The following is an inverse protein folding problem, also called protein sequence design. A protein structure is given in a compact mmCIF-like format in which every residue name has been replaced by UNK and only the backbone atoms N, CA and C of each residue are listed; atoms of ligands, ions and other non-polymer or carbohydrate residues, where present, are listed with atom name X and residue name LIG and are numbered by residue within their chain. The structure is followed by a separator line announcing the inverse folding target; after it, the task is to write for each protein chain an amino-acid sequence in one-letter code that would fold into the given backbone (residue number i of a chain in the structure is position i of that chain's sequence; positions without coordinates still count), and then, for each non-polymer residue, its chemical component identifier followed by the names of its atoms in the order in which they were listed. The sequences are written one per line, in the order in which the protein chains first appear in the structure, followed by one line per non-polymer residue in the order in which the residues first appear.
data_IF_019038115218
#
_entry.id   IF_019038115218
#
_cell.length_a   1.000
_cell.length_b   1.000
_cell.length_c   1.000
_cell.angle_alpha   90.00
_cell.angle_beta   90.00
_cell.angle_gamma   90.00
#
_symmetry.space_group_name_H-M   'P 1'
#
loop_
_entity.id
_entity.type
_entity.pdbx_description
1 polymer ?
#
# COMPACT_ATOMS: atom_id res chain seq x y z
N UNK A 1 12.29 51.98 46.13
CA UNK A 1 13.45 51.99 45.63
C UNK A 1 14.13 50.63 45.77
N UNK A 2 14.15 50.14 43.73
CA UNK A 2 13.83 48.61 43.46
C UNK A 2 15.41 48.01 43.28
N UNK A 3 15.46 46.94 43.17
CA UNK A 3 16.35 46.05 42.77
C UNK A 3 15.59 44.75 42.20
N UNK A 4 15.95 44.71 41.07
CA UNK A 4 15.38 42.80 40.44
C UNK A 4 16.54 42.00 40.75
N UNK A 5 16.24 40.85 40.95
CA UNK A 5 16.79 39.53 41.11
C UNK A 5 17.21 39.12 39.14
N UNK A 6 18.24 38.89 39.20
CA UNK A 6 18.89 38.54 37.96
C UNK A 6 18.66 37.14 37.89
N UNK A 7 18.20 36.21 37.01
CA UNK A 7 17.70 35.41 36.23
C UNK A 7 19.12 34.57 36.30
N UNK A 8 19.65 33.63 36.70
CA UNK A 8 21.18 32.87 36.05
C UNK A 8 20.51 32.19 34.90
N UNK A 9 21.65 32.44 33.52
CA UNK A 9 21.78 31.99 32.30
C UNK A 9 22.11 30.74 32.27
N UNK A 10 22.34 29.49 32.68
CA UNK A 10 22.45 28.50 32.35
C UNK A 10 23.30 27.90 30.63
N UNK A 11 25.24 28.76 30.74
CA UNK A 11 25.46 28.40 29.90
C UNK A 11 25.20 26.80 29.58
N UNK A 12 25.27 26.77 28.33
CA UNK A 12 25.36 25.01 27.68
C UNK A 12 26.37 24.93 27.49
N UNK A 13 27.52 23.55 27.34
CA UNK A 13 28.97 23.69 27.20
C UNK A 13 29.10 23.20 25.71
N UNK A 14 30.66 23.98 25.44
CA UNK A 14 30.64 24.15 24.19
C UNK A 14 31.00 22.55 22.78
N UNK A 15 30.86 21.40 23.98
CA UNK A 15 30.73 20.49 23.07
C UNK A 15 30.20 19.95 22.29
N UNK A 16 28.36 20.41 22.92
CA UNK A 16 27.14 19.67 22.39
C UNK A 16 27.10 20.29 21.12
N UNK A 17 27.19 21.75 20.48
CA UNK A 17 27.20 22.19 19.17
C UNK A 17 27.95 21.86 18.13
N UNK A 18 29.49 21.11 18.49
CA UNK A 18 30.18 19.98 17.35
C UNK A 18 30.00 18.88 17.39
N UNK A 19 29.41 18.09 18.43
CA UNK A 19 28.75 17.01 18.32
C UNK A 19 27.85 16.84 17.57
N UNK A 20 26.82 17.90 17.64
CA UNK A 20 25.23 17.97 17.12
C UNK A 20 25.13 18.66 15.34
N UNK A 21 26.47 18.72 15.18
CA UNK A 21 27.05 19.15 14.02
C UNK A 21 27.35 18.07 13.31
N UNK A 22 28.41 17.48 13.60
CA UNK A 22 28.77 16.25 13.07
C UNK A 22 27.78 14.90 12.66
N UNK A 23 26.74 14.87 13.66
CA UNK A 23 26.26 14.02 13.86
C UNK A 23 24.71 14.44 12.18
N UNK A 24 24.41 15.63 12.00
CA UNK A 24 23.83 16.05 11.20
C UNK A 24 24.63 16.10 10.16
N UNK A 25 25.75 16.31 9.90
CA UNK A 25 26.72 15.81 8.07
C UNK A 25 26.74 14.30 7.92
N UNK A 26 26.26 13.32 9.14
CA UNK A 26 26.03 12.03 9.30
C UNK A 26 25.00 11.55 8.10
N UNK A 27 24.05 11.55 8.93
CA UNK A 27 22.81 11.44 8.32
C UNK A 27 22.42 11.91 6.73
N UNK A 28 23.01 13.17 6.16
CA UNK A 28 22.99 13.42 4.78
C UNK A 28 23.64 12.95 3.73
N UNK A 29 24.85 12.51 4.52
CA UNK A 29 25.86 11.68 3.92
C UNK A 29 25.57 10.42 3.07
N UNK A 30 25.01 9.51 4.36
CA UNK A 30 25.33 8.10 4.70
C UNK A 30 24.31 8.06 3.37
N UNK A 31 22.80 8.68 3.25
CA UNK A 31 21.94 8.43 2.35
C UNK A 31 22.18 8.52 1.18
N UNK A 32 22.84 9.71 0.80
CA UNK A 32 23.83 10.09 -0.26
C UNK A 32 24.60 9.36 -1.07
N UNK A 33 25.50 9.23 -0.16
CA UNK A 33 26.28 7.84 -0.30
C UNK A 33 25.98 6.51 -0.65
N UNK A 34 24.83 6.13 -0.41
CA UNK A 34 23.47 4.72 -0.68
C UNK A 34 23.25 5.10 -2.33
N UNK A 35 22.51 6.11 -1.88
CA UNK A 35 22.29 6.35 -3.88
C UNK A 35 22.86 6.35 -4.81
N UNK A 36 24.03 7.11 -4.18
CA UNK A 36 24.93 6.87 -5.80
C UNK A 36 26.05 5.67 -5.97
N UNK A 37 26.14 4.98 -4.90
CA UNK A 37 26.24 3.36 -5.00
C UNK A 37 25.45 2.63 -5.80
N UNK A 38 23.92 2.47 -5.37
CA UNK A 38 22.87 1.99 -5.85
C UNK A 38 22.95 1.77 -7.53
N UNK A 39 23.69 3.05 -8.38
CA UNK A 39 23.65 3.46 -9.60
C UNK A 39 25.18 2.81 -10.04
N UNK A 40 26.14 2.30 -9.35
CA UNK A 40 27.21 1.77 -9.67
C UNK A 40 27.19 0.86 -10.79
N UNK A 41 26.18 -0.09 -10.65
CA UNK A 41 26.06 -0.79 -12.30
C UNK A 41 25.99 -0.10 -13.67
N UNK A 42 25.18 1.35 -13.62
CA UNK A 42 25.13 1.59 -14.95
C UNK A 42 26.78 2.49 -15.20
N UNK A 43 27.34 2.49 -14.08
CA UNK A 43 29.20 3.24 -14.09
C UNK A 43 29.65 2.10 -15.08
N UNK A 44 29.47 0.92 -13.94
CA UNK A 44 30.40 -0.17 -13.86
C UNK A 44 30.40 -1.16 -15.68
N UNK A 45 28.79 -0.87 -15.81
CA UNK A 45 28.43 -1.02 -17.70
C UNK A 45 28.74 -0.08 -19.04
N UNK A 46 29.07 1.03 -18.38
CA UNK A 46 29.79 2.14 -19.00
C UNK A 46 28.55 2.83 -19.38
N UNK A 47 27.07 2.74 -19.44
CA UNK A 47 25.72 3.23 -19.79
C UNK A 47 25.84 4.66 -19.36
N UNK A 48 26.69 4.91 -17.51
CA UNK A 48 27.07 6.40 -16.98
C UNK A 48 28.49 6.46 -17.10
N UNK A 49 28.81 7.79 -17.80
CA UNK A 49 29.90 7.84 -18.05
C UNK A 49 30.78 9.00 -17.10
N UNK A 50 29.62 9.89 -16.39
CA UNK A 50 29.74 10.64 -15.19
C UNK A 50 28.35 11.00 -14.34
N UNK A 51 28.82 11.68 -13.26
CA UNK A 51 27.43 11.92 -12.52
C UNK A 51 26.77 12.57 -12.96
N UNK A 52 27.16 13.65 -14.39
CA UNK A 52 26.16 14.38 -15.01
C UNK A 52 25.22 13.50 -15.58
N UNK A 53 25.74 12.18 -16.03
CA UNK A 53 24.78 11.60 -16.75
C UNK A 53 23.67 11.09 -15.94
N UNK A 54 24.17 10.80 -14.62
CA UNK A 54 23.30 10.28 -13.17
C UNK A 54 21.73 11.44 -13.15
N UNK A 55 22.64 12.55 -13.25
CA UNK A 55 21.35 13.73 -13.05
C UNK A 55 20.76 13.89 -14.20
N UNK A 56 21.11 14.07 -15.13
CA UNK A 56 20.46 14.05 -16.58
C UNK A 56 19.54 12.94 -16.50
N UNK A 57 19.42 11.46 -16.05
CA UNK A 57 18.85 10.64 -15.94
C UNK A 57 17.76 10.97 -15.40
N UNK A 58 17.99 11.22 -13.75
CA UNK A 58 16.79 11.99 -13.23
C UNK A 58 16.11 13.00 -13.50
N UNK A 59 16.89 14.13 -13.98
CA UNK A 59 16.16 15.29 -15.12
C UNK A 59 15.11 14.27 -15.98
N UNK A 60 15.43 13.95 -16.75
CA UNK A 60 14.36 12.52 -18.02
C UNK A 60 13.54 11.95 -17.47
N UNK A 61 13.94 11.11 -15.98
CA UNK A 61 12.69 10.68 -15.27
C UNK A 61 11.90 11.73 -14.75
N UNK A 62 11.80 12.49 -14.84
CA UNK A 62 11.36 13.36 -13.91
C UNK A 62 10.29 14.20 -14.90
N UNK A 63 11.13 14.71 -16.07
CA UNK A 63 10.30 15.16 -17.12
C UNK A 63 9.57 14.44 -17.98
N UNK A 64 9.54 12.54 -18.11
CA UNK A 64 8.43 11.76 -18.49
C UNK A 64 7.61 11.48 -17.80
N UNK A 65 7.86 11.64 -16.36
CA UNK A 65 6.61 11.22 -15.43
C UNK A 65 5.79 12.72 -14.98
N UNK A 66 6.34 13.78 -15.42
CA UNK A 66 5.12 15.42 -15.41
C UNK A 66 4.17 15.07 -16.92
N UNK A 67 5.11 14.43 -17.67
CA UNK A 67 4.90 14.84 -18.96
C UNK A 67 3.63 13.82 -19.96
N UNK A 68 3.69 13.15 -18.78
CA UNK A 68 2.98 11.36 -19.20
C UNK A 68 1.09 11.72 -19.39
N UNK A 69 0.61 11.98 -20.54
CA UNK A 69 -0.58 12.13 -20.68
C UNK A 69 -1.43 10.46 -21.23
N UNK A 70 -1.77 9.58 -20.29
CA UNK A 70 -2.09 8.44 -21.18
C UNK A 70 -3.38 7.86 -19.63
N UNK A 71 -4.66 7.53 -20.40
CA UNK A 71 -5.64 7.00 -20.07
C UNK A 71 -5.59 5.50 -20.12
N UNK A 72 -5.96 4.78 -18.79
CA UNK A 72 -6.15 3.26 -18.61
C UNK A 72 -7.06 2.86 -18.39
N UNK A 73 -8.13 1.28 -18.77
CA UNK A 73 -9.66 1.40 -18.28
C UNK A 73 -9.22 0.83 -16.51
N UNK A 74 -8.21 0.43 -16.19
CA UNK A 74 -7.75 -0.12 -14.63
C UNK A 74 -6.70 0.86 -13.98
N UNK A 75 -6.92 2.40 -14.42
CA UNK A 75 -6.46 3.32 -14.26
C UNK A 75 -7.58 3.79 -12.19
N UNK A 76 -6.70 3.88 -11.65
CA UNK A 76 -7.85 4.18 -10.40
C UNK A 76 -7.20 5.27 -9.35
N UNK A 77 -8.24 6.40 -8.99
CA UNK A 77 -7.76 7.46 -8.28
C UNK A 77 -6.62 7.19 -6.35
N UNK A 78 -6.09 7.70 -6.38
CA UNK A 78 -5.43 7.38 -4.89
C UNK A 78 -6.52 7.10 -3.51
N UNK A 79 -7.72 7.99 -3.82
CA UNK A 79 -9.02 8.13 -2.87
C UNK A 79 -9.25 6.70 -2.36
N UNK A 80 -9.17 5.59 -3.68
CA UNK A 80 -10.08 4.45 -3.82
C UNK A 80 -9.64 3.14 -3.41
N UNK A 81 -7.86 3.30 -3.54
CA UNK A 81 -6.91 2.39 -2.94
C UNK A 81 -7.13 1.77 -1.53
N UNK A 82 -7.70 2.36 -0.57
CA UNK A 82 -7.68 2.14 0.33
C UNK A 82 -9.31 0.88 0.69
N UNK A 83 -10.34 1.26 -0.22
CA UNK A 83 -11.32 0.95 -0.41
C UNK A 83 -11.48 -0.47 -0.77
N UNK A 84 -10.34 -0.47 -1.76
CA UNK A 84 -10.32 -2.11 -2.48
C UNK A 84 -11.12 -1.37 -4.24
N UNK A 85 -11.24 -0.08 -4.54
CA UNK A 85 -12.58 0.07 -5.22
C UNK A 85 -12.65 -0.25 -6.34
N UNK A 86 -10.92 -0.39 -7.22
CA UNK A 86 -10.79 -0.61 -8.31
C UNK A 86 -8.95 -1.22 -8.17
N UNK A 87 -9.78 -2.74 -8.70
CA UNK A 87 -8.20 -3.73 -8.39
C UNK A 87 -8.01 -3.62 -9.99
N UNK A 88 -6.63 -4.00 -10.58
CA UNK A 88 -5.67 -3.93 -11.55
C UNK A 88 -6.15 -5.38 -11.97
N UNK A 89 -6.17 -5.56 -13.42
CA UNK A 89 -6.27 -6.50 -14.11
C UNK A 89 -4.50 -7.00 -14.21
N UNK A 90 -3.91 -7.70 -14.13
CA UNK A 90 -2.67 -8.44 -14.70
C UNK A 90 -2.59 -9.36 -15.54
N UNK A 91 -3.64 -10.18 -15.51
CA UNK A 91 -3.84 -11.25 -17.42
C UNK A 91 -5.05 -11.50 -17.19
N UNK A 92 -5.39 -11.85 -18.07
CA UNK A 92 -6.72 -12.34 -18.92
C UNK A 92 -6.86 -13.40 -19.87
N UNK A 93 -6.90 -14.29 -20.17
CA UNK A 93 -7.38 -15.57 -20.99
C UNK A 93 -8.69 -16.26 -20.86
N UNK A 94 -9.27 -15.72 -22.19
CA UNK A 94 -10.55 -15.90 -22.18
C UNK A 94 -11.01 -17.07 -23.53
N UNK A 95 -9.99 -17.72 -24.02
CA UNK A 95 -9.87 -18.97 -25.06
C UNK A 95 -8.92 -19.60 -24.72
N UNK A 96 -9.04 -21.17 -25.56
CA UNK A 96 -8.12 -22.63 -25.35
C UNK A 96 -8.16 -22.42 -23.65
N UNK A 97 -9.28 -22.87 -22.62
CA UNK A 97 -9.02 -23.28 -21.83
C UNK A 97 -10.31 -24.32 -21.22
N UNK A 98 -10.60 -24.65 -22.29
CA UNK A 98 -11.69 -26.09 -22.27
C UNK A 98 -13.10 -25.28 -21.64
N UNK A 99 -14.04 -26.62 -21.17
CA UNK A 99 -15.20 -26.42 -20.64
C UNK A 99 -15.17 -26.88 -19.17
N UNK A 100 -15.75 -25.80 -18.30
CA UNK A 100 -16.13 -26.33 -16.99
C UNK A 100 -16.80 -27.64 -16.95
N UNK A 101 -16.24 -29.01 -15.62
CA UNK A 101 -17.07 -30.14 -16.15
C UNK A 101 -18.44 -29.75 -15.44
N UNK A 102 -18.64 -28.97 -14.56
CA UNK A 102 -19.95 -29.03 -13.68
C UNK A 102 -20.58 -27.91 -14.43
N UNK A 103 -20.33 -26.94 -15.16
CA UNK A 103 -21.42 -25.99 -15.73
C UNK A 103 -21.40 -26.02 -17.80
N UNK A 104 -20.60 -26.84 -17.95
CA UNK A 104 -20.55 -27.00 -19.52
C UNK A 104 -19.94 -25.34 -20.23
N UNK A 105 -19.87 -24.48 -19.23
CA UNK A 105 -18.95 -22.89 -19.57
C UNK A 105 -17.79 -23.26 -20.35
N UNK A 106 -17.83 -22.41 -20.94
CA UNK A 106 -16.01 -21.82 -21.06
C UNK A 106 -15.49 -21.34 -20.01
N UNK A 107 -14.58 -21.86 -19.64
CA UNK A 107 -13.18 -21.49 -18.57
C UNK A 107 -12.51 -20.40 -19.02
N UNK A 108 -12.45 -19.03 -18.54
CA UNK A 108 -11.44 -17.70 -18.19
C UNK A 108 -10.33 -17.94 -17.30
N UNK A 109 -9.56 -17.05 -17.23
CA UNK A 109 -8.30 -17.58 -16.56
C UNK A 109 -8.30 -16.17 -16.52
N UNK A 110 -8.27 -15.43 -14.78
CA UNK A 110 -8.19 -13.57 -14.37
C UNK A 110 -7.11 -13.72 -13.59
N UNK A 111 -5.53 -13.07 -13.44
CA UNK A 111 -4.98 -12.77 -12.12
C UNK A 111 -5.40 -10.90 -12.22
N UNK A 112 -6.02 -10.65 -11.51
CA UNK A 112 -6.04 -8.90 -10.50
C UNK A 112 -5.33 -9.03 -9.42
N UNK A 113 -4.91 -7.78 -9.60
CA UNK A 113 -3.99 -7.42 -8.20
C UNK A 113 -5.67 -6.66 -7.33
N UNK A 114 -5.56 -7.84 -6.45
CA UNK A 114 -6.82 -7.72 -5.55
C UNK A 114 -6.27 -7.91 -4.12
N UNK A 115 -6.00 -6.67 -3.17
CA UNK A 115 -5.44 -6.68 -1.73
C UNK A 115 -6.34 -8.20 -1.21
N UNK A 116 -5.97 -8.90 -0.12
CA UNK A 116 -7.01 -9.17 0.81
C UNK A 116 -8.01 -8.51 1.34
N UNK A 117 -8.86 -8.50 1.15
CA UNK A 117 -10.38 -7.53 1.87
C UNK A 117 -10.40 -7.68 3.31
N UNK A 118 -10.02 -8.89 3.91
CA UNK A 118 -10.28 -8.81 5.01
C UNK A 118 -8.93 -7.81 6.13
N UNK A 119 -7.54 -8.28 5.28
CA UNK A 119 -6.53 -7.54 6.12
C UNK A 119 -6.83 -5.62 5.82
N UNK A 120 -6.74 -5.61 4.41
CA UNK A 120 -7.48 -4.48 4.04
C UNK A 120 -7.91 -3.40 4.83
N UNK A 121 -9.23 -4.33 4.67
CA UNK A 121 -10.37 -3.39 5.60
C UNK A 121 -10.09 -3.12 7.13
N UNK A 122 -9.58 -4.33 7.50
CA UNK A 122 -9.72 -4.06 9.13
C UNK A 122 -8.23 -3.21 9.45
N UNK A 123 -7.22 -3.18 8.48
CA UNK A 123 -6.24 -2.22 9.18
C UNK A 123 -6.97 -0.85 9.00
N UNK A 124 -7.93 -0.36 7.98
CA UNK A 124 -8.28 1.33 7.94
C UNK A 124 -8.98 1.85 9.42
N UNK A 125 -9.60 1.35 10.00
CA UNK A 125 -9.94 1.55 11.41
C UNK A 125 -8.59 1.19 12.49
N UNK A 126 -7.51 0.26 12.27
CA UNK A 126 -6.35 0.54 12.88
C UNK A 126 -5.59 1.17 12.83
N UNK A 127 -5.29 1.73 11.86
CA UNK A 127 -4.59 3.43 11.29
C UNK A 127 -5.54 4.55 11.62
N UNK A 128 -6.78 4.64 11.47
CA UNK A 128 -7.79 5.17 11.99
C UNK A 128 -7.60 5.93 13.25
N UNK A 129 -7.32 4.79 14.34
CA UNK A 129 -7.23 4.71 15.61
C UNK A 129 -5.52 5.18 16.37
N UNK A 130 -4.39 5.25 15.56
CA UNK A 130 -3.03 5.31 15.46
C UNK A 130 -2.84 6.84 16.64
N UNK A 131 -3.76 7.99 15.85
CA UNK A 131 -3.70 9.38 16.52
C UNK A 131 -4.49 9.37 17.78
N UNK A 132 -5.21 8.25 18.25
CA UNK A 132 -5.52 8.24 19.52
C UNK A 132 -4.29 8.12 20.41
N UNK A 133 -3.76 6.82 20.19
CA UNK A 133 -2.98 6.37 20.79
C UNK A 133 -1.40 6.79 21.10
N UNK A 134 -1.03 7.92 19.91
CA UNK A 134 -0.28 9.38 19.86
C UNK A 134 -0.44 10.23 20.52
N UNK A 135 -1.81 10.93 20.95
CA UNK A 135 -2.47 12.01 21.54
C UNK A 135 -2.13 11.29 23.35
N UNK A 136 -2.97 10.34 23.63
CA UNK A 136 -3.32 9.51 25.07
C UNK A 136 -2.23 9.28 25.35
N UNK A 137 -1.14 8.30 24.81
CA UNK A 137 -0.05 7.33 25.17
C UNK A 137 0.59 7.59 24.66
N UNK A 138 1.34 8.80 24.20
CA UNK A 138 2.45 9.38 22.93
C UNK A 138 3.29 8.60 22.50
N UNK A 139 2.94 7.12 22.24
CA UNK A 139 3.41 6.22 21.79
C UNK A 139 4.31 6.33 20.30
N UNK A 140 5.78 6.02 20.85
CA UNK A 140 6.57 6.88 19.56
C UNK A 140 6.17 5.53 17.84
N UNK A 141 5.99 4.50 18.58
CA UNK A 141 5.87 3.36 17.80
C UNK A 141 4.52 3.46 16.75
N UNK A 142 3.30 4.11 17.52
CA UNK A 142 1.91 4.72 16.89
C UNK A 142 2.53 5.88 16.03
N UNK A 143 3.01 6.42 16.26
CA UNK A 143 3.90 7.90 15.40
C UNK A 143 4.63 7.30 13.98
N UNK A 144 5.40 6.45 14.60
CA UNK A 144 6.31 5.84 13.00
C UNK A 144 5.36 5.20 12.12
N UNK A 145 4.48 4.15 12.56
CA UNK A 145 3.43 3.84 11.35
C UNK A 145 2.88 4.89 10.73
N UNK A 146 1.79 6.01 11.32
CA UNK A 146 1.15 6.74 11.03
C UNK A 146 1.64 7.75 10.39
N UNK A 147 3.25 8.17 10.44
CA UNK A 147 4.07 8.65 9.35
C UNK A 147 4.41 8.28 8.19
N UNK A 148 4.62 6.82 8.58
CA UNK A 148 4.95 5.91 7.36
C UNK A 148 4.09 6.16 6.26
N UNK A 149 2.65 5.65 6.73
CA UNK A 149 1.24 5.39 5.89
C UNK A 149 1.56 6.66 5.30
N UNK A 150 1.28 7.55 6.18
CA UNK A 150 0.87 9.19 5.17
C UNK A 150 2.01 9.35 4.29
N UNK A 151 3.24 9.30 4.58
CA UNK A 151 4.18 9.56 3.68
C UNK A 151 4.47 8.45 2.46
N UNK A 152 3.45 7.40 2.55
CA UNK A 152 3.37 6.44 1.31
C UNK A 152 2.20 6.95 0.36
N UNK A 153 1.05 7.47 1.26
CA UNK A 153 0.15 7.49 0.79
C UNK A 153 -0.50 8.93 -0.20
N UNK A 154 -0.52 10.06 1.54
CA UNK A 154 -0.83 11.22 0.74
C UNK A 154 -0.20 11.52 -0.93
N UNK A 155 1.21 11.48 -0.83
CA UNK A 155 2.04 11.83 -2.20
C UNK A 155 1.34 11.35 -3.35
N UNK A 156 0.43 10.65 -3.08
CA UNK A 156 -0.09 10.24 -4.71
C UNK A 156 -1.41 11.33 -5.32
N UNK A 157 -2.14 11.60 -3.84
CA UNK A 157 -3.04 12.51 -4.45
C UNK A 157 -2.65 14.07 -5.22
N UNK A 158 -2.18 14.40 -5.18
CA UNK A 158 -1.44 15.22 -6.55
C UNK A 158 -1.02 15.19 -7.88
N UNK A 159 -1.07 14.20 -7.82
CA UNK A 159 -0.46 13.12 -9.02
C UNK A 159 -1.78 13.56 -10.23
N UNK A 160 -1.38 14.15 -11.68
CA UNK A 160 -2.61 14.00 -12.42
C UNK A 160 -2.21 12.48 -13.82
N UNK A 161 -1.13 12.46 -13.59
CA UNK A 161 -0.88 10.48 -14.80
C UNK A 161 -1.66 9.72 -13.62
N UNK A 162 -1.88 9.03 -14.90
CA UNK A 162 -2.95 7.54 -14.71
C UNK A 162 -1.84 7.11 -13.36
N UNK A 163 -2.88 6.65 -12.55
CA UNK A 163 -2.43 5.51 -10.97
C UNK A 163 -3.10 4.19 -11.21
N UNK A 164 -2.57 3.49 -10.49
CA UNK A 164 -3.08 2.02 -10.45
C UNK A 164 -2.82 2.26 -8.82
N UNK A 165 -3.63 0.93 -8.11
CA UNK A 165 -4.05 0.15 -6.87
C UNK A 165 -2.63 -0.09 -6.41
N UNK A 166 -1.87 -0.40 -7.02
CA UNK A 166 -0.50 -0.99 -6.34
C UNK A 166 0.56 0.22 -6.36
N UNK A 167 0.09 1.26 -6.32
CA UNK A 167 1.50 2.00 -5.63
C UNK A 167 0.72 2.30 -4.37
N UNK A 168 -0.14 1.75 -3.85
CA UNK A 168 -0.46 1.75 -2.50
C UNK A 168 0.16 0.87 -1.46
N UNK A 169 0.76 -0.14 -2.38
CA UNK A 169 2.12 -1.27 -1.93
C UNK A 169 2.79 -0.51 -0.30
N UNK A 170 3.21 0.50 -0.93
CA UNK A 170 4.46 1.18 0.42
C UNK A 170 3.65 1.29 1.19
N UNK A 171 1.70 1.73 1.31
CA UNK A 171 1.21 2.35 2.59
C UNK A 171 0.65 1.28 3.17
N UNK A 172 0.45 -0.10 2.46
CA UNK A 172 0.23 -1.35 3.02
C UNK A 172 0.81 -2.11 3.78
N UNK A 173 2.24 -2.07 3.82
CA UNK A 173 3.47 -2.33 5.13
C UNK A 173 3.02 -1.61 6.59
N UNK A 174 2.55 -0.51 6.23
CA UNK A 174 2.42 0.41 7.60
C UNK A 174 0.67 0.02 8.05
N UNK A 175 -0.28 -0.02 6.90
CA UNK A 175 -1.78 -0.56 7.21
C UNK A 175 -1.47 -2.10 7.99
N UNK A 176 -0.58 -2.91 7.94
CA UNK A 176 -0.28 -4.17 8.89
C UNK A 176 0.61 -4.17 9.85
N UNK A 177 1.21 -2.86 9.86
CA UNK A 177 1.87 -2.35 11.24
C UNK A 177 0.80 -2.02 12.13
N UNK A 178 -0.06 -1.44 11.45
CA UNK A 178 -1.34 -0.77 12.14
C UNK A 178 -2.19 -1.90 12.97
N UNK A 179 -2.64 -2.51 11.75
CA UNK A 179 -2.95 -3.81 12.63
C UNK A 179 -2.72 -5.26 13.74
N UNK A 180 -1.15 -5.04 13.28
CA UNK A 180 -0.50 -5.87 14.54
C UNK A 180 -0.29 -5.01 15.74
N UNK A 181 0.06 -3.65 15.48
CA UNK A 181 -0.28 -3.11 16.97
C UNK A 181 -1.06 -2.87 17.35
N UNK A 182 -2.49 -2.39 16.46
CA UNK A 182 -4.14 -2.48 17.53
C UNK A 182 -3.93 -3.65 18.19
N UNK A 183 -4.35 -5.10 17.66
CA UNK A 183 -4.36 -6.20 17.82
C UNK A 183 -3.70 -6.90 18.97
N UNK A 184 -2.14 -6.29 19.01
CA UNK A 184 -1.18 -6.67 19.97
C UNK A 184 -1.83 -5.77 21.29
N UNK A 185 -2.03 -4.86 21.24
CA UNK A 185 -2.65 -3.85 22.16
C UNK A 185 -4.48 -4.72 22.69
N UNK A 186 -5.01 -4.75 22.03
CA UNK A 186 -6.35 -5.76 21.94
C UNK A 186 -5.94 -7.02 23.03
N UNK A 187 -4.91 -7.69 22.37
CA UNK A 187 -4.37 -8.98 22.94
C UNK A 187 -3.71 -8.94 24.48
N UNK A 188 -3.27 -7.60 24.58
CA UNK A 188 -2.81 -7.48 26.10
C UNK A 188 -3.76 -7.25 27.22
N UNK A 189 -5.15 -7.01 27.01
CA UNK A 189 -6.15 -6.92 27.91
C UNK A 189 -6.95 -7.94 27.80
N UNK A 190 -6.21 -9.01 26.99
CA UNK A 190 -7.40 -10.51 27.10
C UNK A 190 -6.23 -11.03 28.07
N UNK A 191 -6.90 -12.31 28.80
CA UNK A 191 -6.65 -13.37 29.42
C UNK A 191 -6.98 -14.50 28.31
N UNK A 192 -5.59 -15.74 28.42
CA UNK A 192 -5.65 -16.65 27.91
C UNK A 192 -7.05 -17.42 27.94
N UNK A 193 -7.71 -17.74 27.04
CA UNK A 193 -7.69 -18.03 26.13
C UNK A 193 -8.29 -17.42 24.70
N UNK A 194 -8.89 -15.79 25.47
CA UNK A 194 -9.58 -14.74 24.87
C UNK A 194 -8.61 -14.55 23.98
N UNK A 195 -7.15 -13.91 24.33
CA UNK A 195 -6.29 -13.25 23.03
C UNK A 195 -5.92 -14.48 22.26
N UNK A 196 -5.87 -15.70 22.47
CA UNK A 196 -5.67 -16.91 21.49
C UNK A 196 -6.31 -16.68 20.29
N UNK A 197 -7.45 -16.95 21.01
CA UNK A 197 -8.88 -16.37 20.57
C UNK A 197 -8.85 -15.24 18.97
N UNK A 198 -8.44 -14.14 19.57
CA UNK A 198 -8.36 -12.98 18.65
C UNK A 198 -7.39 -12.82 17.94
N UNK A 199 -6.30 -13.20 18.28
CA UNK A 199 -5.20 -13.23 17.39
C UNK A 199 -5.15 -14.64 16.12
N UNK A 200 -5.74 -15.89 16.43
CA UNK A 200 -5.90 -16.99 15.76
C UNK A 200 -6.49 -16.62 15.22
N UNK A 201 -8.28 -16.41 15.81
CA UNK A 201 -9.58 -15.71 14.74
C UNK A 201 -8.57 -14.72 13.45
N UNK A 202 -8.31 -13.48 13.84
CA UNK A 202 -7.81 -13.09 12.98
C UNK A 202 -7.08 -13.43 12.08
N UNK A 203 -5.85 -14.09 12.02
CA UNK A 203 -5.02 -14.74 11.13
C UNK A 203 -5.92 -15.82 10.52
N UNK A 204 -6.91 -16.65 11.13
CA UNK A 204 -7.30 -17.40 10.66
C UNK A 204 -8.42 -16.61 9.62
N UNK A 205 -9.28 -16.11 9.65
CA UNK A 205 -10.12 -15.35 8.68
C UNK A 205 -9.15 -14.80 7.36
N UNK A 206 -7.51 -14.14 7.84
CA UNK A 206 -7.33 -13.80 6.60
C UNK A 206 -6.12 -15.06 5.93
N UNK A 207 -6.60 -16.03 6.41
CA UNK A 207 -6.06 -17.14 5.56
C UNK A 207 -7.23 -17.97 4.92
N UNK A 208 -8.54 -17.44 5.46
CA UNK A 208 -9.55 -17.97 4.87
C UNK A 208 -9.88 -17.10 3.63
N UNK A 209 -9.97 -15.96 3.82
CA UNK A 209 -9.68 -14.90 2.85
C UNK A 209 -8.85 -15.00 1.67
N UNK A 210 -7.81 -15.62 2.02
CA UNK A 210 -6.60 -16.48 1.16
C UNK A 210 -7.10 -16.96 0.15
N UNK A 211 -8.16 -17.98 1.04
CA UNK A 211 -8.44 -19.35 -0.11
C UNK A 211 -9.43 -19.02 -1.03
N UNK A 212 -10.73 -18.05 -0.22
CA UNK A 212 -11.50 -17.49 -0.87
C UNK A 212 -11.10 -16.83 -2.40
N UNK A 213 -9.87 -15.79 -2.35
CA UNK A 213 -9.22 -15.11 -3.34
C UNK A 213 -8.29 -15.92 -4.19
N UNK A 214 -7.94 -17.02 -3.33
CA UNK A 214 -7.05 -17.51 -4.46
C UNK A 214 -6.92 -18.32 -6.13
N UNK A 215 -8.16 -18.06 -6.95
CA UNK A 215 -8.39 -18.17 -8.08
C UNK A 215 -7.81 -17.06 -8.58
N UNK A 216 -7.95 -15.80 -8.04
CA UNK A 216 -8.09 -14.60 -8.69
C UNK A 216 -6.43 -13.88 -8.33
N UNK A 217 -5.90 -14.56 -7.77
CA UNK A 217 -4.41 -14.24 -7.86
C UNK A 217 -3.82 -15.39 -8.81
N UNK A 218 -4.20 -16.26 -8.77
CA UNK A 218 -3.56 -17.39 -9.62
C UNK A 218 -4.05 -17.67 -11.16
N UNK A 219 -4.85 -17.21 -11.24
CA UNK A 219 -5.08 -17.23 -12.76
C UNK A 219 -5.84 -18.39 -12.72
N UNK A 220 -6.75 -19.19 -11.69
CA UNK A 220 -7.39 -20.51 -12.17
C UNK A 220 -8.16 -20.57 -12.70
N UNK A 221 -8.22 -21.47 -14.12
CA UNK A 221 -9.18 -21.12 -14.62
C UNK A 221 -10.52 -21.71 -13.89
N UNK A 222 -11.74 -20.83 -14.10
CA UNK A 222 -12.76 -21.34 -14.06
C UNK A 222 -14.09 -20.61 -14.57
N UNK A 223 -15.33 -21.22 -14.99
CA UNK A 223 -16.30 -20.90 -15.38
C UNK A 223 -16.71 -18.94 -15.29
N UNK A 224 -17.18 -18.25 -15.75
CA UNK A 224 -17.84 -16.98 -15.78
C UNK A 224 -18.54 -16.96 -14.52
N UNK A 225 -19.56 -17.34 -14.55
CA UNK A 225 -20.78 -17.65 -13.43
C UNK A 225 -19.91 -17.92 -12.18
N UNK A 226 -19.04 -18.72 -11.83
CA UNK A 226 -17.77 -18.47 -10.91
C UNK A 226 -17.23 -17.90 -10.21
N UNK A 227 -16.63 -16.56 -11.25
CA UNK A 227 -16.25 -15.57 -11.06
C UNK A 227 -17.09 -14.29 -10.50
N UNK A 228 -18.54 -14.54 -11.06
CA UNK A 228 -19.59 -13.31 -10.60
C UNK A 228 -20.63 -13.87 -9.79
N UNK A 229 -21.48 -13.05 -9.77
CA UNK A 229 -22.79 -13.15 -9.04
C UNK A 229 -23.66 -13.22 -10.33
N UNK A 230 -24.21 -14.72 -10.32
CA UNK A 230 -25.24 -14.95 -11.60
C UNK A 230 -26.53 -15.95 -11.40
N UNK A 231 -26.92 -16.06 -11.91
CA UNK A 231 -28.23 -17.16 -11.92
C UNK A 231 -27.53 -18.62 -11.91
N UNK A 232 -28.06 -19.52 -10.69
CA UNK A 232 -27.31 -20.85 -10.81
C UNK A 232 -26.39 -21.14 -10.41
N UNK A 233 -25.53 -20.10 -9.71
CA UNK A 233 -24.63 -20.64 -9.03
C UNK A 233 -24.52 -20.20 -7.62
N UNK A 234 -24.24 -20.98 -6.58
CA UNK A 234 -24.20 -21.06 -5.46
C UNK A 234 -23.20 -19.56 -5.09
N UNK A 235 -23.92 -19.28 -3.86
CA UNK A 235 -23.93 -18.05 -2.82
C UNK A 235 -22.43 -17.77 -2.04
N UNK A 236 -22.29 -19.51 -2.09
CA UNK A 236 -20.78 -19.36 -1.12
C UNK A 236 -19.61 -19.89 -1.88
N UNK A 237 -19.95 -19.94 -3.65
CA UNK A 237 -18.07 -19.70 -3.98
C UNK A 237 -17.27 -18.86 -3.82
N UNK A 238 -16.37 -18.90 -4.61
CA UNK A 238 -15.49 -17.68 -4.61
C UNK A 238 -15.61 -16.66 -5.50
N UNK A 239 -16.64 -15.50 -5.35
CA UNK A 239 -17.02 -15.08 -6.28
C UNK A 239 -16.24 -13.62 -5.78
N UNK A 240 -16.42 -12.25 -7.13
CA UNK A 240 -15.43 -10.94 -7.11
C UNK A 240 -17.05 -10.18 -6.27
N UNK A 241 -16.94 -9.55 -5.32
CA UNK A 241 -17.70 -8.67 -4.48
C UNK A 241 -18.17 -7.60 -5.13
N UNK A 242 -17.54 -6.73 -5.41
CA UNK A 242 -17.66 -5.43 -6.26
C UNK A 242 -17.67 -5.69 -7.74
N UNK A 243 -19.00 -5.74 -7.96
CA UNK A 243 -19.16 -6.40 -9.46
C UNK A 243 -19.89 -4.97 -10.34
N UNK A 244 -19.88 -4.00 -9.40
CA UNK A 244 -20.86 -3.03 -10.36
C UNK A 244 -20.10 -2.02 -11.16
N UNK A 245 -19.96 -2.21 -12.63
CA UNK A 245 -19.23 -2.25 -13.25
C UNK A 245 -20.04 -1.73 -14.34
N UNK A 246 -19.78 -0.34 -14.47
CA UNK A 246 -20.88 0.49 -15.69
C UNK A 246 -20.44 -0.04 -16.93
N UNK A 247 -21.37 -0.32 -17.83
CA UNK A 247 -21.15 -0.37 -19.36
C UNK A 247 -20.27 0.82 -19.97
N UNK A 248 -19.68 0.57 -20.84
CA UNK A 248 -19.45 2.19 -21.58
C UNK A 248 -19.03 3.33 -20.99
N UNK A 249 -18.26 2.93 -20.21
CA UNK A 249 -17.18 4.40 -19.34
C UNK A 249 -15.98 4.84 -20.05
N UNK A 250 -15.91 5.87 -20.08
CA UNK A 250 -15.02 6.36 -21.06
C UNK A 250 -13.36 5.89 -20.37
N UNK A 251 -12.26 5.48 -21.24
CA UNK A 251 -10.84 5.28 -20.45
C UNK A 251 -10.92 6.31 -19.44
N UNK A 252 -10.40 7.53 -19.92
CA UNK A 252 -10.54 8.40 -18.94
C UNK A 252 -11.09 8.89 -17.42
N UNK A 253 -12.33 7.80 -17.13
CA UNK A 253 -12.82 7.78 -15.76
C UNK A 253 -12.95 6.31 -15.22
N UNK A 254 -12.19 6.48 -13.92
CA UNK A 254 -12.09 5.49 -13.16
C UNK A 254 -13.28 4.49 -12.80
N UNK A 255 -13.22 3.29 -13.17
CA UNK A 255 -14.54 2.34 -12.38
C UNK A 255 -14.83 1.83 -11.30
N UNK A 256 -15.10 2.63 -11.01
CA UNK A 256 -14.98 2.30 -9.19
C UNK A 256 -15.92 1.29 -8.86
N UNK A 257 -15.65 0.68 -7.55
CA UNK A 257 -16.46 -0.21 -7.37
C UNK A 257 -16.09 -1.60 -7.94
N UNK A 258 -15.76 -1.77 -9.09
CA UNK A 258 -15.58 -2.87 -9.90
C UNK A 258 -14.68 -3.47 -10.21
N UNK A 259 -14.28 -5.00 -9.60
CA UNK A 259 -13.56 -5.83 -9.61
C UNK A 259 -13.13 -7.06 -11.23
N UNK A 260 -14.14 -6.65 -12.10
CA UNK A 260 -14.23 -6.80 -13.33
C UNK A 260 -13.38 -6.08 -13.97
#
# INVERSE_FOLDING_TARGET
MDRPRRVGQHRVPPGHAHRAAKRRHRVRAIPLGIYVLSWYPFFARGQFQSLTDLINYQVESFNYHRNLHATHPYGSPAWSWPLLARPVLYYAEYTNLGLDVFTGQPLIARMSNLGNPWIWWTSLPCVAALPYFIVRHRSFAATLILLGFITQYVPWFPITRVLFMYHMFGGLIFMILADAFVLTHLAEKLRPPGRMLLVGGYLGMAVLFFGYFYPNWTALPLSQPAYYISTGTPIWGPKLWLTNCKPNLPASEPQLFCWN
#
